data_IF_659134638064
#
_entry.id   IF_659134638064
#
_cell.length_a   1.000
_cell.length_b   1.000
_cell.length_c   1.000
_cell.angle_alpha   90.00
_cell.angle_beta   90.00
_cell.angle_gamma   90.00
#
_symmetry.space_group_name_H-M   'P 1'
#
loop_
_entity.id
_entity.type
_entity.pdbx_description
1 polymer ?
#
# COMPACT_ATOMS: atom_id res chain seq x y z
N UNK A 1 -0.16 2.75 -25.29
CA UNK A 1 -1.05 2.75 -24.40
C UNK A 1 -1.56 3.86 -24.27
N UNK A 2 -3.01 4.30 -24.40
CA UNK A 2 -4.02 5.58 -24.90
C UNK A 2 -3.33 6.33 -23.29
N UNK A 3 -2.76 7.61 -23.07
CA UNK A 3 -2.43 8.00 -21.78
C UNK A 3 -3.47 8.24 -21.23
N UNK A 4 -4.72 8.36 -22.09
CA UNK A 4 -6.21 8.39 -21.37
C UNK A 4 -6.58 7.27 -20.68
N UNK A 5 -6.47 6.06 -21.35
CA UNK A 5 -6.89 5.11 -20.51
C UNK A 5 -5.96 4.75 -19.56
N UNK A 6 -4.51 5.00 -19.26
CA UNK A 6 -3.56 4.78 -18.10
C UNK A 6 -4.41 5.77 -17.31
N UNK A 7 -4.59 6.68 -17.16
CA UNK A 7 -4.81 8.02 -16.35
C UNK A 7 -5.98 7.78 -15.42
N UNK A 8 -7.19 6.75 -16.31
CA UNK A 8 -8.44 6.57 -15.62
C UNK A 8 -8.14 5.19 -15.04
N UNK A 9 -7.77 4.18 -15.40
CA UNK A 9 -7.83 2.92 -15.11
C UNK A 9 -6.67 2.35 -14.16
N UNK A 10 -5.39 2.88 -14.38
CA UNK A 10 -4.35 2.20 -14.08
C UNK A 10 -3.71 3.03 -12.79
N UNK A 11 -3.56 4.48 -12.97
CA UNK A 11 -3.03 5.56 -12.46
C UNK A 11 -3.41 5.43 -10.66
N UNK A 12 -4.50 5.69 -10.72
CA UNK A 12 -5.18 5.24 -9.48
C UNK A 12 -4.80 4.59 -8.35
N UNK A 13 -4.15 3.16 -9.28
CA UNK A 13 -4.18 1.79 -8.89
C UNK A 13 -2.70 2.33 -8.10
N UNK A 14 -1.89 2.51 -8.90
CA UNK A 14 -0.40 2.96 -8.39
C UNK A 14 -0.19 3.70 -7.47
N UNK A 15 -1.31 4.75 -7.51
CA UNK A 15 -0.82 5.81 -6.75
C UNK A 15 -1.52 5.10 -5.34
N UNK A 16 -2.64 4.57 -5.16
CA UNK A 16 -2.95 4.08 -3.92
C UNK A 16 -2.03 2.75 -3.69
N UNK A 17 -1.58 1.75 -4.12
CA UNK A 17 -0.33 1.31 -4.20
C UNK A 17 0.98 1.65 -3.35
N UNK A 18 1.21 2.96 -4.05
CA UNK A 18 2.60 3.38 -3.20
C UNK A 18 2.59 4.55 -1.97
N UNK A 19 1.07 4.52 -1.55
CA UNK A 19 0.47 4.84 -0.39
C UNK A 19 0.53 4.03 0.65
N UNK A 20 0.59 2.71 -0.12
CA UNK A 20 -0.11 1.58 1.21
C UNK A 20 1.51 0.91 1.32
N UNK A 21 2.32 0.36 0.45
CA UNK A 21 3.35 0.81 0.31
C UNK A 21 4.33 1.56 0.88
N UNK A 22 4.41 1.25 2.37
CA UNK A 22 5.18 1.85 3.84
C UNK A 22 6.36 1.13 4.53
N UNK A 23 6.44 2.04 5.57
CA UNK A 23 7.81 1.26 6.28
C UNK A 23 7.38 -0.35 6.64
N UNK A 24 6.35 -1.30 7.36
CA UNK A 24 5.73 -2.12 7.03
C UNK A 24 6.06 -3.24 5.86
N UNK A 25 6.44 -2.50 4.90
CA UNK A 25 7.07 -3.71 3.33
C UNK A 25 8.25 -3.51 3.71
N UNK A 26 8.68 -2.40 3.89
CA UNK A 26 10.33 -2.39 3.74
C UNK A 26 10.76 -3.60 4.81
N UNK A 27 10.00 -3.61 5.83
CA UNK A 27 10.60 -4.80 6.75
C UNK A 27 9.98 -6.16 6.85
N UNK A 28 8.98 -5.66 6.00
CA UNK A 28 7.54 -7.66 5.34
C UNK A 28 6.98 -7.93 7.05
N UNK A 29 7.01 -6.59 7.83
CA UNK A 29 6.41 -7.34 9.20
C UNK A 29 5.12 -7.30 9.39
N UNK A 30 3.88 -6.21 8.25
CA UNK A 30 2.79 -6.28 7.96
C UNK A 30 2.47 -7.93 7.57
N UNK A 31 3.32 -7.79 6.45
CA UNK A 31 2.88 -9.24 5.89
C UNK A 31 2.86 -10.64 6.59
N UNK A 32 3.80 -10.40 7.65
CA UNK A 32 3.81 -11.41 8.52
C UNK A 32 2.86 -11.63 9.14
N UNK A 33 2.11 -10.31 10.33
CA UNK A 33 1.08 -10.00 11.40
C UNK A 33 0.00 -10.62 10.29
N UNK A 34 -0.67 -9.83 9.64
CA UNK A 34 -1.47 -10.14 9.02
C UNK A 34 -2.06 -11.16 8.06
N UNK A 35 -1.13 -11.53 7.06
CA UNK A 35 -1.22 -13.10 6.41
C UNK A 35 -0.71 -13.85 7.25
N UNK A 36 0.52 -14.44 7.42
CA UNK A 36 1.31 -15.28 7.48
C UNK A 36 0.99 -15.47 8.81
N UNK A 37 0.66 -15.35 9.50
CA UNK A 37 0.48 -15.88 11.34
C UNK A 37 -0.53 -16.66 10.64
N UNK A 38 -1.77 -16.60 9.91
CA UNK A 38 -2.94 -17.25 9.54
C UNK A 38 -2.24 -18.60 8.96
N UNK A 39 -1.30 -18.68 8.18
CA UNK A 39 -0.61 -19.93 7.39
C UNK A 39 -0.94 -19.61 5.94
N UNK A 40 -0.27 -20.12 5.19
CA UNK A 40 -0.29 -19.81 3.33
C UNK A 40 -1.54 -20.06 3.02
N UNK A 41 -2.81 -20.71 2.88
CA UNK A 41 -3.80 -21.01 2.50
C UNK A 41 -4.90 -19.55 3.33
N UNK A 42 -4.44 -19.91 4.85
CA UNK A 42 -5.54 -18.19 5.08
C UNK A 42 -4.91 -16.90 4.97
N UNK A 43 -4.07 -17.03 5.10
CA UNK A 43 -3.19 -15.77 4.50
C UNK A 43 -3.39 -15.26 3.15
N UNK A 44 -3.54 -15.91 1.82
CA UNK A 44 -4.80 -15.73 0.43
C UNK A 44 -6.03 -15.41 0.61
N UNK A 45 -6.59 -16.05 1.66
CA UNK A 45 -7.93 -15.81 1.96
C UNK A 45 -7.66 -14.41 2.21
N UNK A 46 -7.22 -13.76 3.48
CA UNK A 46 -7.43 -12.76 3.93
C UNK A 46 -6.48 -11.56 3.37
N UNK A 47 -5.70 -11.77 2.05
CA UNK A 47 -5.33 -11.25 0.94
C UNK A 47 -6.93 -10.42 -0.07
N UNK A 48 -7.18 -12.00 -0.60
CA UNK A 48 -8.72 -11.84 -0.92
C UNK A 48 -9.77 -10.92 -0.82
N UNK A 49 -9.73 -10.85 0.77
CA UNK A 49 -10.87 -10.44 1.38
C UNK A 49 -10.39 -9.11 1.45
N UNK A 50 -8.81 -8.84 1.67
CA UNK A 50 -8.72 -7.29 1.91
C UNK A 50 -8.98 -6.16 0.64
N UNK A 51 -8.44 -7.30 -0.76
CA UNK A 51 -8.76 -6.80 -2.28
C UNK A 51 -10.24 -6.42 -2.03
N UNK A 52 -11.11 -7.59 -2.02
CA UNK A 52 -12.50 -7.04 -2.10
C UNK A 52 -12.80 -5.84 -1.26
N UNK A 53 -12.31 -5.48 -0.12
CA UNK A 53 -13.05 -4.63 0.52
C UNK A 53 -12.21 -2.98 0.07
N UNK A 54 -10.90 -3.47 -0.58
CA UNK A 54 -10.21 -1.94 -0.98
C UNK A 54 -11.19 -1.33 -2.44
N UNK A 55 -11.51 -3.13 -2.92
CA UNK A 55 -11.99 -2.59 -4.33
C UNK A 55 -13.94 -2.34 -4.27
N UNK A 56 -14.19 -2.84 -3.69
CA UNK A 56 -15.60 -1.64 -3.32
C UNK A 56 -15.51 -0.33 -2.42
N UNK A 57 -15.04 -0.19 -2.07
CA UNK A 57 -14.74 0.83 -0.78
C UNK A 57 -14.08 2.39 -2.02
N UNK A 58 -13.08 1.87 -2.48
CA UNK A 58 -12.91 2.67 -3.84
C UNK A 58 -13.19 2.69 -4.74
N UNK A 59 -14.14 2.15 -5.22
CA UNK A 59 -15.31 1.83 -6.29
C UNK A 59 -16.36 3.19 -5.62
N UNK A 60 -16.96 2.97 -4.62
CA UNK A 60 -18.08 3.93 -3.98
C UNK A 60 -16.96 5.54 -3.61
N UNK A 61 -16.12 5.35 -2.96
CA UNK A 61 -15.24 6.73 -3.03
C UNK A 61 -14.97 7.19 -4.43
N UNK A 62 -14.98 6.64 -5.25
CA UNK A 62 -14.47 7.11 -6.64
C UNK A 62 -15.89 8.25 -7.73
N UNK A 63 -16.47 6.95 -6.95
CA UNK A 63 -18.32 7.36 -7.66
C UNK A 63 -18.91 8.64 -7.12
N UNK A 64 -18.53 8.46 -6.24
CA UNK A 64 -19.23 9.71 -4.99
C UNK A 64 -18.09 11.12 -5.09
N UNK A 65 -16.90 11.22 -4.97
CA UNK A 65 -16.18 11.93 -5.69
C UNK A 65 -16.60 12.23 -6.52
N UNK A 66 -16.83 11.07 -7.81
CA UNK A 66 -17.20 12.58 -9.29
C UNK A 66 -18.73 12.71 -9.29
N UNK A 67 -19.47 12.10 -8.84
CA UNK A 67 -21.10 12.48 -8.67
C UNK A 67 -21.58 14.47 -7.76
N UNK A 68 -20.02 14.41 -6.54
CA UNK A 68 -19.65 15.63 -6.28
C UNK A 68 -19.03 16.75 -6.63
N UNK A 69 -17.99 15.98 -7.41
CA UNK A 69 -17.28 17.03 -7.92
C UNK A 69 -16.36 17.57 -6.47
N UNK A 70 -16.04 15.97 -5.59
CA UNK A 70 -14.82 16.24 -4.67
C UNK A 70 -14.09 15.84 -4.74
N UNK A 71 -13.22 16.30 -5.37
CA UNK A 71 -11.42 15.69 -6.12
C UNK A 71 -10.42 16.05 -4.84
N UNK A 72 -10.88 16.91 -3.58
CA UNK A 72 -10.03 16.44 -2.44
C UNK A 72 -10.83 16.03 -1.15
N UNK A 73 -9.89 15.99 -0.57
CA UNK A 73 -10.00 14.96 0.53
C UNK A 73 -11.34 15.49 1.49
N UNK A 74 -10.58 16.71 2.05
CA UNK A 74 -11.30 17.80 3.11
C UNK A 74 -13.00 18.32 2.54
N UNK A 75 -13.15 18.23 0.75
CA UNK A 75 -14.40 18.78 0.62
C UNK A 75 -15.24 17.57 0.58
N UNK A 76 -14.54 16.11 0.30
CA UNK A 76 -15.21 14.80 0.32
C UNK A 76 -15.83 14.78 0.89
N UNK A 77 -14.58 14.76 2.85
CA UNK A 77 -15.23 14.59 3.80
C UNK A 77 -16.03 15.11 4.61
N UNK A 78 -16.13 16.46 4.01
CA UNK A 78 -17.20 17.26 4.52
C UNK A 78 -18.27 16.95 4.06
N UNK A 79 -18.31 16.52 3.00
CA UNK A 79 -19.61 16.27 1.71
C UNK A 79 -20.43 14.75 2.35
N UNK A 80 -19.30 13.75 2.83
CA UNK A 80 -19.80 12.56 3.90
C UNK A 80 -20.21 12.92 4.85
N UNK A 81 -19.66 13.34 6.10
CA UNK A 81 -19.14 13.36 7.28
C UNK A 81 -19.94 14.61 8.06
N UNK A 82 -20.17 15.78 7.66
CA UNK A 82 -20.73 17.00 7.61
C UNK A 82 -19.88 17.31 8.60
N UNK A 83 -20.53 17.80 9.97
CA UNK A 83 -19.56 18.54 10.79
C UNK A 83 -18.08 17.56 11.17
N UNK A 84 -18.71 15.99 11.20
CA UNK A 84 -17.82 15.45 11.83
C UNK A 84 -16.99 15.11 11.30
N UNK A 85 -16.36 15.46 9.79
CA UNK A 85 -14.81 15.78 8.99
C UNK A 85 -13.67 16.42 9.77
N UNK A 86 -14.17 16.94 10.82
CA UNK A 86 -12.67 17.79 12.06
C UNK A 86 -12.16 16.54 12.77
N UNK A 87 -13.02 16.06 13.15
CA UNK A 87 -12.68 14.63 14.23
C UNK A 87 -11.68 13.85 12.92
N UNK A 88 -12.15 13.27 11.72
CA UNK A 88 -11.64 12.93 10.77
C UNK A 88 -9.93 13.32 10.61
N UNK A 89 -9.81 14.52 10.44
CA UNK A 89 -9.00 15.49 9.84
C UNK A 89 -7.73 15.29 10.92
N UNK A 90 -7.98 15.52 12.37
CA UNK A 90 -7.44 15.71 13.55
C UNK A 90 -6.52 13.62 13.81
N UNK A 91 -7.65 12.88 13.54
CA UNK A 91 -7.21 11.57 13.59
C UNK A 91 -5.92 11.47 12.00
N UNK A 92 -6.29 12.00 10.83
CA UNK A 92 -5.70 11.58 10.19
C UNK A 92 -4.24 11.86 10.03
N UNK A 93 -4.29 13.93 10.79
CA UNK A 93 -3.15 14.53 10.72
C UNK A 93 -2.18 13.74 11.91
N UNK A 94 -2.57 13.52 12.84
CA UNK A 94 -1.98 12.63 14.21
C UNK A 94 -1.26 11.37 13.32
N UNK A 95 -1.99 10.62 12.31
CA UNK A 95 -1.45 9.37 11.83
C UNK A 95 -0.63 9.62 10.61
N UNK A 96 -0.70 10.88 10.05
CA UNK A 96 0.54 10.91 9.32
C UNK A 96 1.66 11.67 9.81
N UNK A 97 1.84 12.21 10.69
CA UNK A 97 3.14 12.90 11.71
C UNK A 97 3.57 11.27 12.20
N UNK A 98 2.77 10.40 12.67
CA UNK A 98 3.47 8.97 12.79
C UNK A 98 3.93 8.17 11.47
N UNK A 99 3.32 8.17 10.55
CA UNK A 99 4.13 8.04 9.20
C UNK A 99 4.80 8.28 9.15
N UNK A 100 4.81 9.46 9.06
CA UNK A 100 6.43 10.24 8.39
C UNK A 100 7.30 10.22 9.70
N UNK A 101 7.38 10.45 10.94
CA UNK A 101 8.43 9.90 11.82
C UNK A 101 9.08 8.28 11.42
N UNK A 102 8.08 7.43 11.34
CA UNK A 102 8.71 6.30 11.23
C UNK A 102 9.59 6.07 10.03
N UNK A 103 9.07 6.79 8.81
CA UNK A 103 9.89 6.66 7.64
C UNK A 103 10.74 7.59 7.49
N UNK A 104 10.97 8.69 8.53
CA UNK A 104 12.08 9.36 9.11
C UNK A 104 13.00 8.23 9.77
N UNK A 105 12.98 7.39 10.46
CA UNK A 105 13.58 7.03 10.83
C UNK A 105 14.25 5.66 10.19
N UNK A 106 13.48 5.53 9.80
CA UNK A 106 13.96 3.96 8.29
C UNK A 106 14.78 4.56 7.47
N UNK A 107 14.68 6.00 7.08
CA UNK A 107 15.49 6.51 6.13
C UNK A 107 17.13 6.67 6.89
N UNK A 108 17.12 7.16 7.94
CA UNK A 108 18.26 7.71 8.75
C UNK A 108 18.81 6.53 8.79
N UNK A 109 18.26 5.32 9.38
CA UNK A 109 18.95 4.17 9.25
C UNK A 109 19.63 3.72 8.16
N UNK A 110 18.48 3.86 7.17
CA UNK A 110 19.31 3.08 5.79
C UNK A 110 20.54 3.98 5.34
N UNK A 111 20.54 5.35 5.28
CA UNK A 111 21.43 6.18 5.21
C UNK A 111 22.56 6.21 6.36
N UNK A 112 22.66 5.45 7.00
CA UNK A 112 23.27 5.34 8.31
C UNK A 112 24.28 3.65 7.83
N UNK A 113 23.42 3.26 7.74
CA UNK A 113 24.38 1.83 6.89
C UNK A 113 24.84 1.90 5.93
N UNK A 114 24.40 2.49 4.64
CA UNK A 114 24.92 2.76 3.58
C UNK A 114 26.22 3.63 3.38
N UNK A 115 26.26 4.58 4.25
CA UNK A 115 27.14 5.49 3.81
C UNK A 115 28.05 6.14 5.11
N UNK A 116 27.89 5.51 6.02
CA UNK A 116 28.41 5.98 7.77
C UNK A 116 28.40 6.96 8.32
N UNK A 117 26.99 7.79 8.00
CA UNK A 117 26.86 8.94 8.77
C UNK A 117 25.77 8.64 9.40
N UNK A 118 25.89 9.98 10.03
CA UNK A 118 24.95 9.78 11.51
C UNK A 118 22.98 9.94 10.78
N UNK A 119 22.54 8.79 11.55
CA UNK A 119 20.90 8.43 11.29
C UNK A 119 20.47 10.18 10.84
N UNK A 120 20.16 11.23 11.29
CA UNK A 120 19.89 12.76 11.24
C UNK A 120 20.09 13.43 9.41
N UNK A 121 20.77 12.75 9.33
CA UNK A 121 21.58 13.23 7.88
C UNK A 121 20.50 12.33 6.64
N UNK A 122 20.36 11.35 7.05
CA UNK A 122 19.30 10.38 6.13
C UNK A 122 18.04 11.20 6.35
N UNK A 123 17.41 10.99 7.55
CA UNK A 123 16.33 12.35 8.18
C UNK A 123 16.19 13.41 7.53
N UNK A 124 17.28 14.12 7.34
CA UNK A 124 16.95 15.66 6.70
C UNK A 124 17.12 15.27 5.36
N UNK A 125 17.89 14.57 4.59
CA UNK A 125 17.82 14.50 3.49
C UNK A 125 16.73 13.95 2.50
N UNK A 126 15.90 12.99 3.16
CA UNK A 126 14.43 12.40 3.29
C UNK A 126 13.39 13.51 3.32
N UNK A 127 13.10 14.78 4.12
CA UNK A 127 12.67 15.54 4.76
C UNK A 127 12.60 16.68 3.68
N UNK A 128 13.89 17.14 3.05
CA UNK A 128 14.35 18.14 1.84
C UNK A 128 14.12 17.24 0.54
N UNK A 129 14.12 16.52 0.43
CA UNK A 129 13.16 15.43 -0.90
C UNK A 129 11.92 15.53 -0.79
N UNK A 130 11.39 15.25 0.07
CA UNK A 130 9.58 15.63 -0.20
C UNK A 130 9.36 16.88 -0.11
N UNK A 131 9.75 17.10 0.77
CA UNK A 131 9.40 18.77 0.63
C UNK A 131 9.57 19.62 -0.34
N UNK A 132 10.79 18.99 -1.30
CA UNK A 132 10.65 19.41 -3.19
C UNK A 132 9.99 19.33 -3.68
N UNK A 133 9.42 18.01 -3.42
CA UNK A 133 8.19 17.27 -4.55
C UNK A 133 7.20 18.13 -4.09
N UNK A 134 6.70 18.06 -2.69
CA UNK A 134 5.44 18.79 -2.49
C UNK A 134 5.40 20.10 -2.43
N UNK A 135 6.38 20.84 -3.00
CA UNK A 135 6.42 22.15 -3.34
C UNK A 135 6.08 22.64 -5.17
N UNK A 136 6.71 21.67 -5.61
CA UNK A 136 5.91 21.70 -7.07
C UNK A 136 4.56 21.19 -7.35
N UNK A 137 3.74 20.74 -6.56
CA UNK A 137 2.31 20.36 -6.54
C UNK A 137 2.23 19.14 -7.06
N UNK A 138 0.78 18.97 -6.77
CA UNK A 138 0.21 17.88 -7.33
C UNK A 138 0.48 16.68 -8.62
N UNK A 139 0.96 17.75 -9.39
CA UNK A 139 1.36 17.10 -10.92
C UNK A 139 2.77 16.04 -10.59
N UNK A 140 3.58 16.75 -9.93
CA UNK A 140 4.91 16.19 -9.81
C UNK A 140 4.96 14.87 -8.90
N UNK A 141 4.13 15.24 -7.69
CA UNK A 141 3.83 14.22 -6.61
C UNK A 141 2.85 12.99 -7.29
N UNK A 142 1.91 13.20 -8.58
CA UNK A 142 1.62 12.18 -9.47
C UNK A 142 2.32 11.18 -10.28
N UNK A 143 3.28 12.05 -10.42
CA UNK A 143 4.36 11.73 -11.40
C UNK A 143 5.36 10.94 -10.60
N UNK A 144 5.66 11.36 -9.82
CA UNK A 144 6.97 10.65 -8.95
C UNK A 144 6.41 9.33 -8.02
N UNK A 145 4.93 8.96 -7.71
CA UNK A 145 4.33 7.98 -7.28
C UNK A 145 4.23 6.78 -8.03
N UNK A 146 3.37 7.46 -9.21
CA UNK A 146 3.35 6.86 -10.43
C UNK A 146 5.20 6.06 -11.10
N UNK A 147 5.68 6.70 -11.35
CA UNK A 147 7.08 5.82 -11.21
C UNK A 147 7.96 5.18 -10.43
N UNK A 148 7.66 5.21 -9.77
CA UNK A 148 8.38 4.79 -8.19
C UNK A 148 7.50 3.83 -8.05
N UNK A 149 6.34 3.47 -8.51
CA UNK A 149 5.01 1.86 -8.40
C UNK A 149 6.00 1.12 -9.47
N UNK A 150 6.25 1.76 -10.42
CA UNK A 150 6.75 0.57 -11.74
C UNK A 150 7.90 0.36 -10.86
N UNK A 151 9.25 1.00 -10.75
CA UNK A 151 10.18 0.40 -9.94
C UNK A 151 10.12 -0.67 -8.81
N UNK A 152 9.14 -0.19 -8.35
CA UNK A 152 8.57 -1.26 -7.33
C UNK A 152 8.18 -2.32 -7.65
N UNK A 153 7.39 -2.45 -8.18
CA UNK A 153 6.94 -3.80 -9.39
C UNK A 153 7.86 -4.38 -9.96
N UNK A 154 8.88 -3.84 -10.79
CA UNK A 154 9.84 -4.56 -11.40
C UNK A 154 10.90 -4.86 -10.89
N UNK A 155 11.32 -4.82 -9.23
CA UNK A 155 11.92 -4.66 -8.18
C UNK A 155 11.51 -6.25 -7.33
N UNK A 156 10.36 -6.00 -7.12
CA UNK A 156 9.65 -7.11 -6.17
C UNK A 156 9.37 -8.35 -7.11
N UNK A 157 8.78 -8.30 -8.43
CA UNK A 157 8.88 -9.41 -9.64
C UNK A 157 10.50 -10.26 -9.31
N UNK A 158 11.30 -8.90 -10.10
CA UNK A 158 12.87 -9.80 -9.95
C UNK A 158 13.28 -10.90 -8.48
N UNK A 159 12.99 -10.01 -7.53
CA UNK A 159 12.95 -10.72 -6.21
C UNK A 159 11.97 -11.91 -6.06
N UNK A 160 11.28 -12.29 -6.80
CA UNK A 160 10.07 -13.35 -6.61
C UNK A 160 10.45 -14.31 -7.74
N UNK A 161 11.07 -13.94 -8.89
CA UNK A 161 11.55 -14.96 -9.86
C UNK A 161 12.60 -15.22 -9.18
N UNK A 162 13.83 -14.41 -8.57
CA UNK A 162 15.08 -14.97 -7.87
C UNK A 162 14.79 -15.91 -7.09
N UNK A 163 13.68 -15.65 -6.30
CA UNK A 163 13.25 -16.58 -4.55
C UNK A 163 12.43 -17.62 -5.16
N UNK A 164 11.77 -17.80 -6.10
CA UNK A 164 11.08 -18.96 -6.53
C UNK A 164 11.81 -19.78 -7.20
N UNK A 165 12.85 -19.24 -8.48
CA UNK A 165 13.96 -19.84 -8.80
C UNK A 165 14.75 -20.83 -7.68
N UNK A 166 15.32 -20.57 -6.85
CA UNK A 166 16.01 -20.89 -5.75
C UNK A 166 15.32 -21.96 -4.72
N UNK A 167 14.33 -21.56 -4.55
CA UNK A 167 13.40 -22.18 -3.28
C UNK A 167 11.71 -22.65 -3.74
N UNK A 168 11.97 -23.12 -4.77
CA UNK A 168 10.72 -23.50 -5.13
C UNK A 168 10.03 -24.74 -4.61
N UNK A 169 10.90 -25.38 -4.37
CA UNK A 169 10.14 -26.73 -3.41
C UNK A 169 9.98 -26.39 -2.30
N UNK A 170 10.78 -25.34 -1.29
CA UNK A 170 10.13 -24.78 0.13
C UNK A 170 9.36 -24.42 0.26
N UNK A 171 9.21 -23.03 -0.95
CA UNK A 171 7.73 -22.91 -1.18
C UNK A 171 6.20 -23.83 -1.11
N UNK A 172 6.74 -24.98 -2.45
CA UNK A 172 5.68 -25.83 -2.07
C UNK A 172 5.27 -26.70 -0.98
N UNK A 173 6.47 -27.09 -0.21
CA UNK A 173 6.09 -27.69 0.87
C UNK A 173 5.61 -26.72 1.78
N UNK A 174 6.01 -25.60 2.43
CA UNK A 174 5.41 -24.72 2.83
C UNK A 174 3.83 -24.30 2.61
N UNK A 175 3.82 -24.34 1.40
CA UNK A 175 2.05 -24.24 1.31
C UNK A 175 0.71 -24.87 1.67
N UNK A 176 1.69 -26.49 1.64
CA UNK A 176 0.52 -27.30 2.85
C UNK A 176 0.57 -27.52 4.31
N UNK A 177 1.64 -26.50 4.85
CA UNK A 177 1.85 -26.97 6.14
C UNK A 177 -0.08 -25.42 6.96
N UNK A 178 -0.33 -26.47 7.74
CA UNK A 178 -1.99 -25.85 8.14
C UNK A 178 -1.06 -25.12 9.46
N UNK A 179 -1.44 -23.64 9.31
CA UNK A 179 -2.22 -23.00 11.14
C UNK A 179 -2.83 -23.19 11.81
N UNK A 180 -2.66 -23.44 12.78
CA UNK A 180 -3.73 -23.40 14.03
C UNK A 180 -4.49 -22.26 14.53
N UNK A 181 -5.52 -21.76 14.45
CA UNK A 181 -5.89 -21.00 14.91
C UNK A 181 -6.44 -19.38 15.30
N UNK A 182 -6.43 -18.83 13.70
CA UNK A 182 -6.85 -17.84 13.84
C UNK A 182 -8.10 -17.55 13.03
N UNK A 183 -8.54 -16.31 13.23
CA UNK A 183 -10.23 -16.04 12.34
C UNK A 183 -9.53 -16.46 10.97
N UNK A 184 -10.38 -16.85 10.18
CA UNK A 184 -10.08 -17.03 8.95
C UNK A 184 -9.98 -15.79 8.15
N UNK A 185 -10.43 -15.06 8.30
CA UNK A 185 -10.79 -13.46 7.37
C UNK A 185 -10.22 -12.03 8.33
N UNK A 186 -10.19 -12.23 9.81
CA UNK A 186 -9.91 -11.01 10.42
C UNK A 186 -8.47 -10.53 10.42
N UNK A 187 -7.63 -11.30 9.69
CA UNK A 187 -6.17 -10.79 9.28
C UNK A 187 -6.59 -9.52 7.94
N UNK A 188 -7.32 -9.96 6.94
CA UNK A 188 -7.80 -9.03 5.50
C UNK A 188 -9.04 -8.27 6.26
N UNK A 189 -9.63 -8.32 7.12
CA UNK A 189 -9.94 -7.11 7.54
C UNK A 189 -9.82 -6.15 8.34
N UNK A 190 -8.36 -6.31 8.98
CA UNK A 190 -7.54 -5.44 9.98
C UNK A 190 -7.08 -4.90 9.04
N UNK A 191 -6.50 -5.30 8.06
CA UNK A 191 -5.25 -4.32 6.82
C UNK A 191 -5.87 -4.13 6.02
N UNK A 192 -7.21 -4.31 6.00
CA UNK A 192 -7.96 -3.62 4.63
C UNK A 192 -8.71 -1.90 5.59
N UNK A 193 -8.58 -2.63 6.70
CA UNK A 193 -9.31 -1.07 7.64
C UNK A 193 -7.47 -0.17 8.33
N UNK A 194 -7.19 -0.60 8.08
CA UNK A 194 -5.76 -0.01 8.30
C UNK A 194 -5.55 1.07 7.21
N UNK A 195 -5.31 0.27 6.15
CA UNK A 195 -5.10 1.09 4.90
C UNK A 195 -6.16 2.01 4.38
N UNK A 196 -7.58 1.49 4.20
CA UNK A 196 -8.72 2.15 3.32
C UNK A 196 -8.94 3.77 3.61
N UNK A 197 -8.57 3.80 5.05
CA UNK A 197 -8.40 5.57 5.51
C UNK A 197 -7.80 6.21 4.24
N UNK A 198 -6.81 5.85 3.61
CA UNK A 198 -6.13 6.49 2.72
C UNK A 198 -6.74 7.35 1.55
N UNK A 199 -7.47 5.84 1.18
CA UNK A 199 -8.99 6.20 0.31
C UNK A 199 -8.97 7.97 0.00
N UNK A 200 -9.30 8.60 0.73
CA UNK A 200 -9.40 10.06 0.01
C UNK A 200 -8.31 10.78 -0.05
N UNK A 201 -7.30 10.55 0.16
CA UNK A 201 -5.61 10.88 -0.47
C UNK A 201 -5.21 10.78 -1.72
N UNK A 202 -6.46 9.46 -2.24
CA UNK A 202 -5.81 9.30 -3.75
C UNK A 202 -7.27 10.27 -4.32
N UNK A 203 -7.69 10.71 -4.07
CA UNK A 203 -9.38 11.65 -4.85
C UNK A 203 -8.40 12.35 -5.90
N UNK A 204 -7.43 12.91 -6.17
CA UNK A 204 -7.26 13.99 -7.00
C UNK A 204 -6.86 13.30 -7.66
N UNK A 205 -6.88 12.06 -8.46
CA UNK A 205 -6.32 11.72 -8.95
C UNK A 205 -7.32 11.03 -10.29
N UNK A 206 -8.65 10.94 -9.54
CA UNK A 206 -9.98 10.51 -10.52
C UNK A 206 -10.66 11.96 -11.01
N UNK A 207 -10.49 13.18 -10.92
CA UNK A 207 -10.94 14.10 -11.81
C UNK A 207 -11.14 14.29 -13.30
N UNK A 208 -10.67 13.03 -13.90
CA UNK A 208 -10.39 12.11 -15.23
C UNK A 208 -11.50 11.82 -15.74
N UNK A 209 -12.38 10.86 -14.26
CA UNK A 209 -13.65 9.89 -14.48
C UNK A 209 -14.64 10.68 -14.64
N UNK A 210 -15.52 9.89 -16.23
CA UNK A 210 -16.74 11.00 -16.53
C UNK A 210 -18.30 10.51 -16.30
N UNK A 211 -17.63 8.79 -16.14
CA UNK A 211 -18.99 7.99 -15.91
C UNK A 211 -19.20 6.88 -14.97
N UNK A 212 -19.83 6.50 -14.08
CA UNK A 212 -20.15 5.53 -13.72
C UNK A 212 -19.19 4.41 -13.09
N UNK A 213 -19.39 4.01 -14.66
CA UNK A 213 -19.01 2.76 -15.52
C UNK A 213 -17.36 2.68 -14.94
N UNK A 214 -16.89 3.97 -15.43
CA UNK A 214 -15.40 4.67 -15.06
C UNK A 214 -14.63 4.51 -13.84
N UNK A 215 -15.58 5.28 -12.96
CA UNK A 215 -15.01 5.26 -11.70
C UNK A 215 -15.46 4.13 -10.79
N UNK A 216 -16.19 3.02 -11.09
CA UNK A 216 -16.24 1.80 -10.79
C UNK A 216 -15.26 0.92 -11.11
N UNK A 217 -14.96 0.47 -12.47
CA UNK A 217 -13.70 0.07 -13.16
C UNK A 217 -12.85 0.39 -12.29
N UNK A 218 -12.52 1.90 -12.47
CA UNK A 218 -10.82 2.31 -11.51
C UNK A 218 -10.92 1.91 -10.02
N UNK A 219 -11.54 2.08 -9.52
CA UNK A 219 -11.51 1.92 -8.22
C UNK A 219 -11.59 -0.03 -8.14
N UNK A 220 -12.08 -0.56 -8.70
CA UNK A 220 -12.17 -1.98 -8.48
C UNK A 220 -10.35 -2.54 -8.59
N UNK A 221 -10.03 -1.60 -10.38
CA UNK A 221 -8.90 -2.13 -10.69
C UNK A 221 -7.63 -1.65 -9.58
N UNK A 222 -8.19 -0.26 -8.98
CA UNK A 222 -7.20 0.24 -7.64
C UNK A 222 -6.85 -0.22 -6.24
N UNK A 223 -7.99 -1.30 -5.79
CA UNK A 223 -7.72 -2.34 -5.44
C UNK A 223 -7.01 -3.88 -5.16
N UNK A 224 -7.03 -4.35 -6.70
CA UNK A 224 -6.50 -4.96 -7.20
C UNK A 224 -4.92 -4.65 -7.07
N UNK A 225 -4.97 -3.18 -7.72
CA UNK A 225 -3.47 -3.52 -8.09
C UNK A 225 -2.54 -2.99 -6.68
N UNK A 226 -3.21 -2.62 -5.84
CA UNK A 226 -2.76 -2.15 -4.73
C UNK A 226 -2.50 -3.38 -3.77
N UNK A 227 -2.65 -4.72 -4.14
CA UNK A 227 -2.92 -5.92 -3.66
C UNK A 227 -1.82 -6.91 -4.54
N UNK A 228 -1.22 -5.90 -5.44
CA UNK A 228 -0.35 -7.02 -6.43
C UNK A 228 1.16 -6.97 -5.33
N UNK A 229 2.12 -6.27 -4.90
CA UNK A 229 2.89 -5.80 -4.99
C UNK A 229 2.99 -7.06 -3.08
N UNK A 230 1.71 -6.64 -2.38
CA UNK A 230 1.81 -7.78 -1.30
C UNK A 230 1.71 -9.11 -1.44
N UNK A 231 1.12 -9.51 -2.76
CA UNK A 231 1.06 -11.03 -3.03
C UNK A 231 2.11 -11.75 -3.73
N UNK A 232 3.16 -10.72 -4.30
CA UNK A 232 3.87 -11.23 -4.61
C UNK A 232 5.32 -11.25 -3.73
N UNK A 233 5.83 -10.24 -2.33
CA UNK A 233 6.25 -10.39 -1.37
C UNK A 233 5.56 -11.62 -0.60
N UNK A 234 4.29 -11.92 -0.29
CA UNK A 234 3.77 -13.15 0.95
C UNK A 234 4.42 -14.32 -0.08
N UNK A 235 3.97 -14.39 -1.58
CA UNK A 235 4.72 -15.57 -1.78
C UNK A 235 6.01 -15.80 -1.96
N UNK A 236 6.70 -14.85 -2.15
CA UNK A 236 8.81 -14.81 -1.80
C UNK A 236 8.73 -15.29 -0.40
N UNK A 237 8.46 -14.66 0.87
CA UNK A 237 7.97 -14.78 1.94
C UNK A 237 7.88 -16.52 2.66
N UNK A 238 6.98 -16.94 2.18
CA UNK A 238 6.70 -18.48 1.97
C UNK A 238 7.76 -19.45 2.13
N UNK A 239 8.96 -18.73 1.19
CA UNK A 239 10.21 -19.88 1.24
C UNK A 239 10.76 -19.80 2.87
N UNK A 240 10.62 -18.74 3.81
CA UNK A 240 11.10 -19.35 4.82
C UNK A 240 10.09 -19.40 6.14
N UNK A 241 8.99 -19.74 5.55
CA UNK A 241 7.46 -20.29 6.01
C UNK A 241 7.91 -21.51 6.92
N UNK A 242 7.53 -22.27 8.77
CA UNK A 242 7.03 -20.58 9.53
C UNK A 242 7.94 -19.91 10.10
N UNK A 243 9.51 -19.96 10.20
CA UNK A 243 10.58 -19.15 10.80
C UNK A 243 10.74 -18.14 10.82
N UNK A 244 10.11 -17.48 9.71
CA UNK A 244 9.76 -15.96 9.19
C UNK A 244 8.85 -14.90 10.37
N UNK A 245 8.05 -16.35 10.83
CA UNK A 245 7.30 -15.22 11.76
C UNK A 245 7.77 -14.51 13.16
N UNK A 246 8.77 -15.51 13.43
CA UNK A 246 9.79 -15.13 14.34
C UNK A 246 10.51 -13.95 14.48
N UNK A 247 11.04 -13.19 13.04
CA UNK A 247 11.85 -12.52 12.85
C UNK A 247 11.35 -10.95 12.72
N UNK A 248 12.23 -10.45 13.30
CA UNK A 248 11.88 -8.95 13.71
C UNK A 248 12.00 -7.77 12.20
N UNK A 249 12.52 -8.18 11.22
CA UNK A 249 12.63 -7.70 9.81
C UNK A 249 12.80 -8.77 8.98
N UNK A 250 11.95 -9.46 8.56
CA UNK A 250 11.23 -10.62 7.55
C UNK A 250 12.09 -10.74 6.27
N UNK A 251 12.17 -9.28 6.07
CA UNK A 251 12.90 -9.25 5.00
C UNK A 251 14.40 -8.98 4.29
N UNK A 252 15.21 -9.24 5.45
CA UNK A 252 16.17 -9.68 5.46
C UNK A 252 16.91 -11.07 5.60
N UNK A 253 15.94 -12.19 5.35
CA UNK A 253 16.34 -12.90 5.23
C UNK A 253 15.98 -13.48 3.53
#
# INVERSE_FOLDING_TARGET
>A
MNLSLFNKYLLPGFIFQSLIIGGGYGTGRELVEFFLTAGPIYGLVNMAVATIIWSVVLAVCFEVSRMGGHYEYRSFLKSILGKGWVAYEYLYLIGLVLVVSVMGSASGEIFSEIFDVEEIVGVMIMMALVGLIVFYGTQLVEQVLSIWSIILYIAFITMFIVVFKKFSSEITANFSLQSEGSSVVMGGIKYAAYNIGLAPAILFCVRHLDTRKEAIISGVLAGIIGMIPALILFLAMLSQYPSILSEAVPVNL
#
